data_IF_618298916822
#
_entry.id   IF_618298916822
#
_cell.length_a   1.000
_cell.length_b   1.000
_cell.length_c   1.000
_cell.angle_alpha   90.00
_cell.angle_beta   90.00
_cell.angle_gamma   90.00
#
_symmetry.space_group_name_H-M   'P 1'
#
loop_
_entity.id
_entity.type
_entity.pdbx_description
1 polymer ?
#
# COMPACT_ATOMS: atom_id res chain seq x y z
N UNK A 1 -7.44 -4.96 11.73
CA UNK A 1 -6.62 -4.32 11.30
C UNK A 1 -7.37 -3.92 9.85
N UNK A 2 -7.71 -2.68 9.06
CA UNK A 2 -7.81 -2.47 7.41
C UNK A 2 -7.10 -2.61 7.16
N UNK A 3 -6.88 -3.94 5.57
CA UNK A 3 -6.07 -3.66 4.68
C UNK A 3 -5.36 -2.47 3.99
N UNK A 4 -3.96 -2.66 3.65
CA UNK A 4 -3.68 -1.23 3.12
C UNK A 4 -4.26 -0.94 1.56
N UNK A 5 -4.50 -0.32 0.81
CA UNK A 5 -4.83 0.13 -0.34
C UNK A 5 -3.91 -1.12 -1.19
N UNK A 6 -2.52 -0.97 -1.06
CA UNK A 6 -1.66 -1.99 -1.78
C UNK A 6 -1.84 -3.52 -1.72
N UNK A 7 -2.12 -3.58 -0.60
CA UNK A 7 -2.58 -5.08 0.19
C UNK A 7 -4.30 -5.41 -0.41
N UNK A 8 -5.02 -4.07 -0.50
CA UNK A 8 -6.80 -5.18 -1.27
C UNK A 8 -6.09 -5.23 -2.34
N UNK A 9 -5.58 -3.63 -3.49
CA UNK A 9 -4.91 -4.44 -4.54
C UNK A 9 -4.46 -5.64 -5.10
N UNK A 10 -3.34 -5.93 -4.34
CA UNK A 10 -2.75 -7.04 -4.62
C UNK A 10 -3.74 -8.44 -4.63
N UNK A 11 -4.76 -8.02 -3.71
CA UNK A 11 -5.64 -9.29 -3.01
C UNK A 11 -6.30 -9.62 -4.38
N UNK A 12 -6.84 -8.11 -4.91
CA UNK A 12 -8.40 -8.05 -5.42
C UNK A 12 -7.69 -8.73 -7.63
N UNK A 13 -6.13 -8.52 -7.54
CA UNK A 13 -5.39 -9.17 -8.57
C UNK A 13 -5.03 -10.29 -8.64
N UNK A 14 -5.11 -11.31 -7.30
CA UNK A 14 -4.06 -12.68 -7.04
C UNK A 14 -2.80 -12.65 -6.81
N UNK A 15 -2.75 -11.51 -7.07
CA UNK A 15 -0.67 -10.99 -7.15
C UNK A 15 -0.16 -10.96 -5.95
N UNK A 16 1.20 -11.70 -5.86
CA UNK A 16 2.05 -11.40 -4.42
C UNK A 16 2.79 -10.08 -4.64
N UNK A 17 3.00 -9.75 -3.18
CA UNK A 17 4.15 -8.60 -3.15
C UNK A 17 5.64 -8.79 -4.05
N UNK A 18 5.70 -10.04 -4.02
CA UNK A 18 7.24 -9.98 -4.70
C UNK A 18 7.08 -9.92 -6.06
N UNK A 19 6.26 -10.45 -6.88
CA UNK A 19 5.24 -10.31 -7.82
C UNK A 19 5.63 -9.02 -8.60
N UNK A 20 5.07 -7.74 -7.84
CA UNK A 20 4.57 -6.44 -7.55
C UNK A 20 5.64 -6.17 -7.74
N UNK A 21 6.63 -6.25 -6.63
CA UNK A 21 7.74 -5.65 -6.49
C UNK A 21 9.04 -5.90 -8.16
N UNK A 22 8.70 -7.25 -8.47
CA UNK A 22 9.37 -7.43 -9.61
C UNK A 22 8.71 -7.21 -11.16
N UNK A 23 7.83 -6.90 -11.06
CA UNK A 23 7.14 -6.39 -12.38
C UNK A 23 7.06 -4.70 -12.76
N UNK A 24 7.25 -4.00 -11.09
CA UNK A 24 7.33 -2.41 -11.16
C UNK A 24 8.61 -1.75 -10.73
N UNK A 25 9.61 -3.09 -10.47
CA UNK A 25 11.20 -2.56 -10.01
C UNK A 25 11.16 -1.98 -8.65
N UNK A 26 10.49 -2.27 -7.75
CA UNK A 26 10.47 -2.21 -6.34
C UNK A 26 11.09 -3.18 -5.57
N UNK A 27 11.81 -2.81 -4.06
CA UNK A 27 11.91 -3.61 -3.39
C UNK A 27 11.43 -4.68 -2.71
N UNK A 28 11.15 -5.84 -2.75
CA UNK A 28 10.13 -6.80 -2.17
C UNK A 28 9.70 -7.00 -1.23
N UNK A 29 11.12 -5.93 -0.12
CA UNK A 29 10.73 -5.56 1.68
C UNK A 29 9.85 -4.46 1.19
N UNK A 30 10.57 -3.91 0.59
CA UNK A 30 9.48 -2.71 0.61
C UNK A 30 7.83 -2.67 0.48
N UNK A 31 7.75 -3.32 -0.30
CA UNK A 31 6.40 -3.78 -0.89
C UNK A 31 5.75 -4.28 0.26
N UNK A 32 6.30 -5.59 0.64
CA UNK A 32 5.77 -6.40 2.08
C UNK A 32 5.45 -5.45 3.08
N UNK A 33 6.60 -4.23 3.25
CA UNK A 33 5.98 -3.74 4.57
C UNK A 33 4.85 -2.65 4.74
N UNK A 34 4.95 -2.40 3.49
CA UNK A 34 3.67 -1.20 2.40
C UNK A 34 2.24 -2.03 2.64
N UNK A 35 1.91 -3.42 2.08
CA UNK A 35 0.99 -4.51 1.98
C UNK A 35 0.76 -4.73 3.46
N UNK A 36 1.61 -5.30 4.24
CA UNK A 36 1.26 -5.38 5.93
C UNK A 36 0.91 -4.48 6.67
N UNK A 37 1.04 -2.95 6.18
CA UNK A 37 0.92 -1.57 6.97
C UNK A 37 2.02 -1.65 8.21
N UNK A 38 3.19 -1.81 8.02
CA UNK A 38 3.85 -1.69 8.81
C UNK A 38 4.69 -0.41 8.46
N UNK A 39 4.94 0.02 7.78
CA UNK A 39 5.56 0.95 7.20
C UNK A 39 4.76 1.96 5.91
N UNK A 40 4.76 2.90 6.18
CA UNK A 40 3.84 4.04 5.23
C UNK A 40 4.71 4.35 3.97
N UNK A 41 4.79 3.89 2.68
CA UNK A 41 5.43 4.62 1.46
C UNK A 41 5.87 6.01 1.74
N UNK A 42 6.79 6.43 1.23
CA UNK A 42 7.50 7.98 1.04
C UNK A 42 6.19 8.48 0.11
N UNK A 43 6.40 10.15 -0.16
CA UNK A 43 5.11 10.58 -1.06
C UNK A 43 5.50 10.40 -2.76
N UNK A 44 6.90 10.06 -2.91
CA UNK A 44 7.86 9.39 -3.92
C UNK A 44 6.89 8.13 -3.94
N UNK A 45 6.97 7.02 -3.70
CA UNK A 45 6.71 6.16 -3.86
C UNK A 45 5.93 5.77 -3.83
N UNK A 46 4.50 6.39 -3.15
CA UNK A 46 2.90 6.56 -3.36
C UNK A 46 2.70 6.80 -4.70
N UNK A 47 3.31 7.95 -5.41
CA UNK A 47 3.65 8.56 -6.74
C UNK A 47 3.68 7.23 -7.48
N UNK A 48 4.90 6.93 -7.46
CA UNK A 48 5.06 6.20 -8.46
C UNK A 48 4.46 4.37 -8.43
N UNK A 49 3.96 4.19 -6.90
CA UNK A 49 2.65 3.05 -6.65
C UNK A 49 1.65 3.55 -7.67
N UNK A 50 1.21 4.81 -7.76
CA UNK A 50 -0.38 5.14 -8.02
C UNK A 50 0.01 4.65 -9.75
N UNK A 51 1.66 5.26 -10.37
CA UNK A 51 1.84 5.03 -11.68
C UNK A 51 1.89 3.29 -12.08
N UNK A 52 2.01 2.66 -11.21
CA UNK A 52 2.27 1.28 -11.21
C UNK A 52 1.30 0.57 -11.11
N UNK A 53 0.30 1.14 -10.93
CA UNK A 53 -1.16 1.05 -10.35
C UNK A 53 -2.08 1.64 -11.57
N UNK A 54 -1.68 1.73 -12.35
CA UNK A 54 -3.08 3.03 -13.20
C UNK A 54 -3.72 3.40 -12.46
N UNK A 55 -3.16 4.04 -11.27
CA UNK A 55 -4.27 4.75 -10.58
C UNK A 55 -4.80 4.25 -9.66
N UNK A 56 -4.93 2.87 -9.40
CA UNK A 56 -5.87 1.98 -8.50
C UNK A 56 -5.43 2.15 -6.97
N UNK A 57 -4.18 2.36 -7.09
CA UNK A 57 -3.99 2.79 -5.43
C UNK A 57 -3.01 4.12 -5.59
N UNK A 58 -3.60 5.00 -5.39
CA UNK A 58 -3.52 7.24 -5.39
C UNK A 58 -2.66 7.35 -3.66
N UNK A 59 -1.91 8.15 -3.98
CA UNK A 59 -1.81 8.94 -2.21
C UNK A 59 -2.73 8.86 -1.44
N UNK A 60 -3.59 9.59 -2.24
CA UNK A 60 -5.51 9.53 -1.02
C UNK A 60 -5.73 8.69 -0.89
N UNK A 61 -5.55 6.80 -0.98
CA UNK A 61 -6.34 5.78 -0.26
C UNK A 61 -5.35 5.54 0.14
N UNK A 62 -3.63 5.84 0.43
CA UNK A 62 -2.58 5.66 1.76
C UNK A 62 -3.54 7.06 3.09
N UNK A 63 -3.59 7.85 2.56
CA UNK A 63 -4.06 9.24 3.23
C UNK A 63 -5.40 8.37 4.50
N UNK A 64 -6.14 7.82 3.30
CA UNK A 64 -7.73 7.69 3.76
C UNK A 64 -7.47 6.37 5.00
N UNK A 65 -6.43 5.30 4.33
CA UNK A 65 -6.34 4.31 5.27
C UNK A 65 -5.62 5.26 6.71
N UNK A 66 -4.97 5.72 6.42
CA UNK A 66 -3.81 6.37 7.81
C UNK A 66 -5.04 7.11 8.87
N UNK A 67 -6.02 7.80 8.51
CA UNK A 67 -6.77 8.49 9.04
C UNK A 67 -8.27 7.37 9.75
N UNK A 68 -8.28 6.26 8.90
CA UNK A 68 -9.26 5.58 9.38
C UNK A 68 -8.30 4.54 10.71
N UNK A 69 -7.09 4.39 10.60
CA UNK A 69 -6.44 3.61 11.80
C UNK A 69 -6.17 4.34 12.52
N UNK A 70 -5.49 5.53 12.66
CA UNK A 70 -5.62 6.31 13.43
C UNK A 70 -6.64 6.89 14.58
N UNK A 71 -7.84 6.50 14.37
CA UNK A 71 -8.86 6.78 15.27
C UNK A 71 -9.68 5.54 15.67
N UNK A 72 -8.57 4.44 15.78
CA UNK A 72 -8.79 2.71 15.92
C UNK A 72 -7.86 3.29 17.64
N UNK A 73 -6.85 3.77 17.69
CA UNK A 73 -5.70 3.58 18.47
C UNK A 73 -6.29 5.12 19.62
N UNK A 74 -7.06 5.28 19.63
CA UNK A 74 -7.35 6.65 20.25
C UNK A 74 -8.49 6.29 21.28
N UNK A 75 -9.38 5.11 20.73
CA UNK A 75 -10.54 4.39 21.48
C UNK A 75 -9.96 2.97 22.87
N UNK A 76 -8.99 2.36 22.90
CA UNK A 76 -8.22 1.44 23.79
C UNK A 76 -7.57 1.78 25.14
#
# INVERSE_FOLDING_TARGET
MADTPLRKFLSDRSMTAEGFAADKGFSAWSVRHWARGNKMPSLSSQIEIETATDGAVAPTDWLAWSLANSRTDKAA
#
